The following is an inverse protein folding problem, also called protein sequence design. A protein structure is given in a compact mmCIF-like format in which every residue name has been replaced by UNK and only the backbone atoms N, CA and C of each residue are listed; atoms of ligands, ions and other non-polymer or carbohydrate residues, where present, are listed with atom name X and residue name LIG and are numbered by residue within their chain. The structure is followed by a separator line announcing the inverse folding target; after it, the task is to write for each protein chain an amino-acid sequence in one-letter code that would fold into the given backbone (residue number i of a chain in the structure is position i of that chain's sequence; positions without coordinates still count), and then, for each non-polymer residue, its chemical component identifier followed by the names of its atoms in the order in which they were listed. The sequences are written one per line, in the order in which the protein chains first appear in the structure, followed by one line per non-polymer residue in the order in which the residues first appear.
data_IF_651331641628
#
_entry.id   IF_651331641628
#
_cell.length_a   1.000
_cell.length_b   1.000
_cell.length_c   1.000
_cell.angle_alpha   90.00
_cell.angle_beta   90.00
_cell.angle_gamma   90.00
#
_symmetry.space_group_name_H-M   'P 1'
#
loop_
_entity.id
_entity.type
_entity.pdbx_description
1 polymer ?
#
# COMPACT_ATOMS: atom_id res chain seq x y z
N UNK A 1 -0.74 -9.20 7.42
CA UNK A 1 -1.28 -10.70 7.42
C UNK A 1 -1.67 -11.51 8.61
N UNK A 2 -0.78 -12.44 8.69
CA UNK A 2 -0.86 -12.97 10.28
C UNK A 2 -1.27 -12.74 11.40
N UNK A 3 -1.30 -11.47 11.69
CA UNK A 3 -1.58 -10.63 13.13
C UNK A 3 -3.31 -10.77 12.19
N UNK A 4 -3.90 -9.91 11.28
CA UNK A 4 -5.07 -9.98 11.25
C UNK A 4 -5.84 -11.12 10.86
N UNK A 5 -5.32 -12.37 10.77
CA UNK A 5 -5.94 -13.66 10.75
C UNK A 5 -6.20 -14.26 11.86
N UNK A 6 -5.02 -13.56 12.61
CA UNK A 6 -5.38 -14.35 14.15
C UNK A 6 -6.54 -13.47 14.83
N UNK A 7 -6.69 -12.23 14.74
CA UNK A 7 -7.31 -11.07 15.35
C UNK A 7 -8.71 -11.70 14.95
N UNK A 8 -8.82 -11.92 13.52
CA UNK A 8 -10.08 -12.76 12.61
C UNK A 8 -10.43 -13.52 13.17
N UNK A 9 -9.84 -14.87 13.77
CA UNK A 9 -10.15 -15.68 13.90
C UNK A 9 -10.93 -15.73 15.47
N UNK A 10 -10.16 -14.96 16.36
CA UNK A 10 -10.79 -14.39 18.07
C UNK A 10 -11.87 -13.75 17.42
N UNK A 11 -12.14 -12.55 16.69
CA UNK A 11 -13.56 -11.99 16.43
C UNK A 11 -14.70 -13.00 16.22
N UNK A 12 -14.45 -13.58 15.12
CA UNK A 12 -15.24 -14.66 14.47
C UNK A 12 -15.92 -16.04 15.84
N UNK A 13 -14.48 -16.05 16.75
CA UNK A 13 -14.97 -17.46 17.66
C UNK A 13 -16.02 -16.86 18.52
N UNK A 14 -15.46 -15.08 18.90
CA UNK A 14 -16.32 -14.53 20.09
C UNK A 14 -17.89 -14.42 19.86
N UNK A 15 -17.83 -14.22 18.46
CA UNK A 15 -18.95 -13.90 18.06
C UNK A 15 -19.75 -14.77 16.94
N UNK A 16 -19.67 -16.11 17.15
CA UNK A 16 -19.94 -17.58 16.85
C UNK A 16 -20.69 -17.35 15.27
N UNK A 17 -19.67 -16.82 14.24
CA UNK A 17 -19.80 -16.60 13.03
C UNK A 17 -20.25 -18.32 12.68
N UNK A 18 -21.13 -18.13 11.40
CA UNK A 18 -21.60 -19.26 11.12
C UNK A 18 -20.68 -20.28 10.31
N UNK A 19 -20.25 -20.91 10.12
CA UNK A 19 -18.99 -21.78 9.57
C UNK A 19 -19.50 -22.57 8.55
N UNK A 20 -18.98 -22.20 7.52
CA UNK A 20 -19.34 -23.35 6.52
C UNK A 20 -18.35 -24.50 6.44
N UNK A 21 -18.88 -25.60 6.25
CA UNK A 21 -18.09 -26.87 5.82
C UNK A 21 -17.31 -26.78 5.06
N UNK A 22 -15.85 -27.76 5.74
CA UNK A 22 -14.71 -27.62 5.15
C UNK A 22 -14.58 -28.05 3.44
N UNK A 23 -13.98 -27.64 2.87
CA UNK A 23 -13.85 -28.02 1.62
C UNK A 23 -12.91 -28.96 1.58
N UNK A 24 -13.86 -30.10 0.19
CA UNK A 24 -12.81 -31.18 0.21
C UNK A 24 -11.67 -30.77 -0.23
N UNK A 25 -10.33 -31.47 -0.29
CA UNK A 25 -9.25 -31.41 -1.43
C UNK A 25 -9.37 -31.24 -2.42
N UNK A 26 -10.30 -32.22 -3.06
CA UNK A 26 -10.58 -32.12 -4.54
C UNK A 26 -11.24 -30.72 -4.70
N UNK A 27 -12.25 -29.80 -4.09
CA UNK A 27 -12.91 -29.20 -4.20
C UNK A 27 -11.95 -27.57 -4.22
N UNK A 28 -10.68 -27.78 -3.16
CA UNK A 28 -9.45 -26.85 -3.34
C UNK A 28 -8.76 -26.89 -4.57
N UNK A 29 -8.81 -28.21 -5.00
CA UNK A 29 -7.75 -28.59 -6.10
C UNK A 29 -8.30 -28.03 -7.30
N UNK A 30 -9.37 -27.96 -7.67
CA UNK A 30 -10.54 -27.29 -8.13
C UNK A 30 -10.29 -26.14 -8.75
N UNK A 31 -10.65 -25.53 -7.71
CA UNK A 31 -10.88 -23.97 -7.06
C UNK A 31 -9.27 -23.45 -7.61
N UNK A 32 -7.76 -23.99 -6.86
CA UNK A 32 -6.99 -23.67 -7.48
C UNK A 32 -6.69 -23.59 -8.59
N UNK A 33 -6.91 -24.59 -9.55
CA UNK A 33 -6.35 -24.63 -10.74
C UNK A 33 -7.12 -23.49 -11.50
N UNK A 34 -8.48 -22.83 -11.26
CA UNK A 34 -9.22 -21.81 -11.59
C UNK A 34 -8.46 -20.86 -11.57
N UNK A 35 -7.95 -20.31 -11.04
CA UNK A 35 -7.51 -19.28 -10.10
C UNK A 35 -6.28 -19.16 -10.15
N UNK A 36 -5.16 -20.17 -10.52
CA UNK A 36 -3.71 -20.46 -10.79
C UNK A 36 -3.64 -19.58 -11.89
N UNK A 37 -4.49 -19.46 -12.90
CA UNK A 37 -3.61 -17.86 -13.91
C UNK A 37 -3.58 -17.06 -13.94
N UNK A 38 -4.61 -16.56 -12.97
CA UNK A 38 -4.78 -15.19 -12.20
C UNK A 38 -3.94 -15.01 -11.16
N UNK A 39 -3.73 -16.01 -10.33
CA UNK A 39 -2.69 -15.81 -9.27
C UNK A 39 -1.16 -15.98 -9.86
N UNK A 40 -0.70 -17.07 -11.18
CA UNK A 40 0.32 -16.43 -11.62
C UNK A 40 0.83 -15.34 -12.41
N UNK A 41 -0.54 -14.38 -12.56
CA UNK A 41 -0.01 -12.88 -12.69
C UNK A 41 1.17 -12.11 -11.47
N UNK A 42 0.89 -12.30 -10.31
CA UNK A 42 1.64 -11.93 -8.77
C UNK A 42 2.86 -12.20 -9.10
N UNK A 43 2.64 -13.41 -9.35
CA UNK A 43 4.46 -14.53 -9.29
C UNK A 43 4.90 -13.91 -10.62
N UNK A 44 4.36 -13.76 -11.68
CA UNK A 44 5.15 -12.62 -13.32
C UNK A 44 5.96 -11.42 -12.65
N UNK A 45 5.07 -10.77 -11.41
CA UNK A 45 5.61 -9.20 -11.45
C UNK A 45 6.64 -9.58 -10.27
N UNK A 46 5.98 -9.84 -8.79
CA UNK A 46 6.87 -10.26 -8.09
C UNK A 46 7.89 -10.75 -8.27
N UNK A 47 8.32 -12.00 -8.69
CA UNK A 47 9.24 -13.02 -8.94
C UNK A 47 10.42 -12.33 -10.07
N UNK A 48 9.34 -11.44 -11.54
CA UNK A 48 10.16 -11.01 -12.27
C UNK A 48 11.49 -9.78 -11.60
N UNK A 49 10.60 -9.12 -11.00
CA UNK A 49 10.88 -7.83 -10.25
C UNK A 49 12.05 -7.63 -9.05
N UNK A 50 11.69 -9.56 -8.07
CA UNK A 50 13.18 -10.08 -6.92
C UNK A 50 14.40 -10.59 -8.38
N UNK A 51 13.99 -11.41 -9.30
CA UNK A 51 15.04 -11.32 -10.21
C UNK A 51 15.81 -10.89 -10.89
N UNK A 52 15.88 -9.60 -10.68
CA UNK A 52 16.31 -8.53 -11.49
C UNK A 52 16.24 -8.73 -13.10
N UNK A 53 14.71 -9.29 -13.68
CA UNK A 53 14.40 -9.61 -15.01
C UNK A 53 13.79 -8.43 -15.64
N UNK A 54 13.02 -7.83 -14.34
CA UNK A 54 11.88 -6.59 -14.64
C UNK A 54 12.08 -5.34 -13.81
N UNK A 55 12.47 -4.23 -14.49
CA UNK A 55 12.30 -2.58 -13.77
C UNK A 55 10.55 -3.16 -13.31
N UNK A 56 10.23 -2.43 -12.23
CA UNK A 56 8.54 -1.79 -12.01
C UNK A 56 7.86 -1.54 -13.03
N UNK A 57 8.41 -0.51 -13.75
CA UNK A 57 7.93 -0.30 -15.46
C UNK A 57 7.05 -1.09 -16.08
N UNK A 58 8.28 -2.17 -16.61
CA UNK A 58 8.49 -3.21 -17.07
C UNK A 58 7.42 -4.47 -16.88
N UNK A 59 7.48 -4.37 -15.36
CA UNK A 59 6.60 -5.37 -14.59
C UNK A 59 5.03 -5.28 -15.13
N UNK A 60 5.12 -3.86 -14.97
CA UNK A 60 3.31 -2.90 -14.98
C UNK A 60 2.97 -3.82 -16.49
N UNK A 61 3.80 -3.01 -17.59
CA UNK A 61 3.57 -3.68 -18.61
C UNK A 61 3.14 -5.14 -19.07
N UNK A 62 3.99 -5.89 -18.27
CA UNK A 62 3.77 -7.28 -19.05
C UNK A 62 2.55 -7.87 -18.43
N UNK A 63 2.34 -7.42 -16.97
CA UNK A 63 0.97 -7.45 -16.32
C UNK A 63 -0.24 -6.80 -17.15
N UNK A 64 0.34 -5.87 -18.14
CA UNK A 64 -0.85 -5.43 -18.91
C UNK A 64 -1.03 -6.04 -20.07
N UNK A 65 -0.36 -6.84 -20.21
CA UNK A 65 -0.56 -7.32 -21.39
C UNK A 65 -1.15 -8.93 -21.05
N UNK A 66 -0.06 -9.29 -20.15
CA UNK A 66 -1.18 -10.96 -19.42
C UNK A 66 -2.52 -10.74 -18.84
N UNK A 67 -2.73 -9.72 -18.26
CA UNK A 67 -4.11 -9.63 -17.63
C UNK A 67 -5.47 -9.31 -18.76
N UNK A 68 -4.81 -8.29 -20.19
CA UNK A 68 -5.38 -8.43 -21.12
C UNK A 68 -5.94 -9.59 -22.11
N UNK A 69 -5.03 -10.41 -21.88
CA UNK A 69 -5.02 -12.18 -22.90
C UNK A 69 -5.75 -12.76 -21.96
N UNK A 70 -5.71 -12.58 -20.47
CA UNK A 70 -6.53 -13.40 -19.60
C UNK A 70 -7.94 -12.70 -19.35
N UNK A 71 -8.13 -11.76 -19.58
CA UNK A 71 -9.63 -11.57 -19.75
C UNK A 71 -9.99 -11.42 -20.61
N UNK A 72 -9.46 -11.03 -21.79
CA UNK A 72 -10.23 -11.15 -23.21
C UNK A 72 -10.33 -12.26 -23.85
N UNK A 73 -9.13 -13.16 -24.24
CA UNK A 73 -8.93 -13.94 -24.93
C UNK A 73 -9.45 -15.51 -24.16
N UNK A 74 -8.72 -15.29 -22.95
CA UNK A 74 -8.86 -16.46 -22.02
C UNK A 74 -10.87 -16.80 -21.40
N UNK A 75 -10.81 -16.30 -20.42
CA UNK A 75 -11.86 -15.95 -19.52
C UNK A 75 -13.15 -15.20 -20.28
N UNK A 76 -12.96 -14.55 -21.36
CA UNK A 76 -14.19 -13.91 -22.31
C UNK A 76 -15.12 -12.84 -21.51
N UNK A 77 -14.22 -12.19 -20.72
CA UNK A 77 -15.25 -11.49 -19.34
C UNK A 77 -15.22 -9.97 -19.71
N UNK A 78 -14.18 -9.50 -21.09
CA UNK A 78 -14.09 -8.11 -21.24
C UNK A 78 -14.48 -8.32 -22.66
N UNK A 79 -15.12 -7.62 -23.33
CA UNK A 79 -15.50 -7.25 -24.73
C UNK A 79 -14.60 -6.57 -25.42
N UNK A 80 -13.91 -6.53 -26.45
CA UNK A 80 -12.95 -5.66 -27.41
C UNK A 80 -13.61 -4.44 -27.51
N UNK A 81 -15.45 -4.34 -27.67
CA UNK A 81 -15.84 -3.05 -27.33
C UNK A 81 -15.67 -1.79 -26.14
N UNK A 82 -15.75 -2.69 -25.19
CA UNK A 82 -15.19 -2.26 -23.79
C UNK A 82 -13.70 -1.42 -23.63
N UNK A 83 -12.69 -2.01 -24.36
CA UNK A 83 -11.13 -1.69 -24.53
C UNK A 83 -11.29 -0.02 -24.89
N UNK A 84 -12.26 0.83 -25.48
CA UNK A 84 -11.78 2.20 -25.72
C UNK A 84 -12.46 2.51 -23.94
N UNK A 85 -13.31 2.16 -23.59
CA UNK A 85 -13.45 2.86 -22.13
C UNK A 85 -13.11 2.77 -21.28
N UNK A 86 -12.14 1.62 -21.15
CA UNK A 86 -11.24 1.19 -20.20
C UNK A 86 -9.62 1.48 -20.63
N UNK A 87 -9.40 1.75 -21.56
CA UNK A 87 -8.43 2.89 -22.08
C UNK A 87 -8.69 4.42 -21.63
N UNK A 88 -9.70 4.82 -22.15
CA UNK A 88 -9.91 6.45 -21.58
C UNK A 88 -10.20 6.33 -20.32
N UNK A 89 -10.19 5.78 -19.05
CA UNK A 89 -10.23 5.70 -17.97
C UNK A 89 -8.76 5.74 -17.17
N UNK A 90 -7.94 4.87 -17.90
CA UNK A 90 -6.52 4.65 -17.34
C UNK A 90 -5.78 5.92 -18.21
N UNK A 91 -6.66 6.50 -19.23
CA UNK A 91 -5.34 7.98 -19.63
C UNK A 91 -6.04 8.64 -18.97
N UNK A 92 -6.80 9.13 -18.24
CA UNK A 92 -7.73 10.38 -17.93
C UNK A 92 -6.95 10.16 -16.49
N UNK A 93 -7.21 8.97 -15.53
CA UNK A 93 -6.03 8.48 -14.37
C UNK A 93 -5.02 8.46 -14.51
N UNK A 94 -3.88 8.40 -15.63
CA UNK A 94 -2.72 8.51 -15.38
C UNK A 94 -2.17 10.07 -16.10
N UNK A 95 -3.30 11.04 -16.78
CA UNK A 95 -3.14 12.60 -16.82
C UNK A 95 -3.33 12.93 -15.26
N UNK A 96 -3.90 12.46 -14.79
CA UNK A 96 -4.26 13.43 -13.51
C UNK A 96 -2.85 13.09 -12.49
N UNK A 97 -2.36 11.87 -12.62
CA UNK A 97 -1.05 11.39 -11.88
C UNK A 97 0.16 12.27 -12.70
N UNK A 98 0.15 12.09 -13.84
CA UNK A 98 1.48 13.22 -14.83
C UNK A 98 0.83 14.74 -14.34
N UNK A 99 -0.14 15.35 -14.13
CA UNK A 99 -0.21 16.61 -13.67
C UNK A 99 0.00 16.94 -12.33
N UNK A 100 -0.47 15.42 -11.02
CA UNK A 100 0.12 16.05 -9.63
C UNK A 100 2.05 15.90 -9.94
N UNK A 101 2.41 14.99 -10.58
CA UNK A 101 3.68 14.97 -10.33
C UNK A 101 4.43 16.14 -10.66
N UNK A 102 4.14 16.54 -11.82
CA UNK A 102 4.69 18.07 -12.71
C UNK A 102 4.66 19.16 -11.81
N UNK A 103 3.03 19.17 -10.64
CA UNK A 103 3.40 20.08 -10.05
C UNK A 103 4.48 19.77 -8.81
N UNK A 104 4.18 18.72 -8.06
CA UNK A 104 4.96 18.32 -6.89
C UNK A 104 6.86 18.23 -7.66
N UNK A 105 6.92 18.26 -8.64
CA UNK A 105 8.47 18.55 -9.14
C UNK A 105 8.79 20.39 -8.42
N UNK A 106 7.91 21.09 -8.70
CA UNK A 106 7.90 22.21 -8.87
C UNK A 106 8.08 22.45 -7.07
N UNK A 107 7.22 22.19 -6.28
CA UNK A 107 7.41 21.96 -4.75
C UNK A 107 8.20 21.95 -4.60
N UNK A 108 8.96 20.43 -4.73
CA UNK A 108 9.82 19.42 -4.37
C UNK A 108 11.39 21.08 -4.53
N UNK A 109 11.55 21.48 -5.76
CA UNK A 109 12.53 22.47 -6.00
C UNK A 109 12.40 23.80 -5.00
N UNK A 110 11.36 24.51 -4.57
CA UNK A 110 11.11 25.52 -4.10
C UNK A 110 11.74 24.78 -2.43
N UNK A 111 11.06 23.90 -2.10
CA UNK A 111 11.23 23.08 -0.61
C UNK A 111 13.21 23.24 -0.31
N UNK A 112 13.85 22.80 -1.85
CA UNK A 112 15.19 22.49 -1.37
C UNK A 112 15.84 23.51 -1.66
N UNK A 113 15.56 24.54 -2.89
CA UNK A 113 15.81 25.99 -2.59
C UNK A 113 15.87 26.68 -1.15
N UNK A 114 14.45 26.77 -0.49
CA UNK A 114 14.70 26.95 1.01
C UNK A 114 15.24 26.30 2.12
N UNK A 115 16.06 25.02 1.95
CA UNK A 115 16.82 23.78 2.33
C UNK A 115 15.45 23.69 3.44
N UNK A 116 14.24 23.37 3.08
CA UNK A 116 13.63 23.05 4.36
C UNK A 116 14.08 21.50 4.86
N UNK A 117 14.57 20.52 4.13
CA UNK A 117 14.98 19.63 4.47
C UNK A 117 15.75 19.69 5.76
N UNK A 118 16.48 20.12 5.33
CA UNK A 118 17.83 20.70 6.17
C UNK A 118 17.47 21.41 7.23
N UNK A 119 16.55 22.12 7.56
CA UNK A 119 16.57 23.19 8.58
C UNK A 119 15.69 22.48 9.17
N UNK A 120 15.05 21.31 8.82
CA UNK A 120 13.79 20.39 9.48
C UNK A 120 14.45 19.22 10.00
N UNK A 121 15.71 18.90 9.58
CA UNK A 121 16.95 17.55 10.26
C UNK A 121 17.59 18.24 11.22
N UNK A 122 17.94 19.63 11.22
CA UNK A 122 18.79 20.50 12.15
C UNK A 122 17.89 20.34 13.46
N UNK A 123 16.74 20.89 13.14
CA UNK A 123 15.51 20.56 14.41
C UNK A 123 15.00 19.90 15.03
N UNK A 124 15.00 18.86 14.46
CA UNK A 124 15.00 17.41 15.14
C UNK A 124 16.08 17.11 15.65
N UNK A 125 17.46 16.63 15.18
CA UNK A 125 18.37 16.13 15.99
C UNK A 125 18.65 17.34 16.75
N UNK A 126 18.54 18.57 17.82
CA UNK A 126 18.31 18.97 18.58
C UNK A 126 17.09 18.86 19.48
N UNK A 127 16.09 18.05 19.17
CA UNK A 127 15.12 17.56 19.85
C UNK A 127 15.89 16.71 20.64
N UNK A 128 15.02 15.92 22.02
CA UNK A 128 15.81 14.78 23.19
C UNK A 128 14.90 13.92 22.15
N UNK A 129 15.53 12.60 22.02
CA UNK A 129 14.93 11.31 21.11
C UNK A 129 15.18 11.91 19.66
N UNK A 130 15.76 12.50 18.87
CA UNK A 130 15.65 13.41 16.92
C UNK A 130 15.35 12.23 16.76
N UNK A 131 15.83 10.94 16.12
CA UNK A 131 15.41 10.13 14.75
C UNK A 131 14.31 9.28 15.70
N UNK A 132 13.67 9.19 17.02
CA UNK A 132 12.18 8.44 17.58
C UNK A 132 10.89 9.53 17.52
N UNK A 133 11.83 10.59 17.86
CA UNK A 133 10.32 11.43 17.45
C UNK A 133 10.39 11.67 16.39
N UNK A 134 11.06 11.56 15.08
CA UNK A 134 10.91 12.29 14.31
C UNK A 134 10.06 11.31 13.58
N UNK A 135 10.69 9.66 13.46
CA UNK A 135 9.66 8.77 13.32
C UNK A 135 8.52 8.51 13.54
N UNK A 136 8.12 9.13 15.06
CA UNK A 136 7.01 9.37 15.76
C UNK A 136 5.90 10.31 14.76
N UNK A 137 6.87 11.31 14.67
CA UNK A 137 5.94 12.92 13.81
C UNK A 137 5.49 11.90 11.82
N UNK A 138 6.57 11.45 11.52
CA UNK A 138 6.22 10.94 10.11
C UNK A 138 5.14 10.40 10.13
N UNK A 139 4.99 9.22 11.08
CA UNK A 139 3.60 7.92 11.55
C UNK A 139 2.34 8.73 11.62
N UNK A 140 2.39 9.92 12.50
CA UNK A 140 1.16 10.47 12.35
C UNK A 140 0.88 11.55 11.29
N UNK A 141 1.79 12.33 10.53
CA UNK A 141 1.78 12.88 9.52
C UNK A 141 0.90 11.92 8.45
N UNK A 142 1.53 10.86 8.41
CA UNK A 142 1.38 10.06 6.85
C UNK A 142 -0.45 9.14 7.01
N UNK A 143 -0.39 9.05 8.60
CA UNK A 143 -1.71 8.19 8.64
C UNK A 143 -3.13 8.97 8.58
N UNK A 144 -2.80 10.51 9.18
CA UNK A 144 -3.69 11.51 8.73
C UNK A 144 -3.65 11.56 7.05
N UNK A 145 -2.81 12.26 6.70
CA UNK A 145 -2.64 12.01 5.58
C UNK A 145 -3.40 10.86 4.42
N UNK A 146 -3.09 9.99 4.74
CA UNK A 146 -3.54 8.30 4.34
C UNK A 146 -5.34 8.38 4.58
N UNK A 147 -5.51 8.89 5.29
CA UNK A 147 -7.06 8.89 5.56
C UNK A 147 -7.98 9.70 4.78
N UNK A 148 -7.26 11.26 4.42
CA UNK A 148 -7.78 12.07 3.31
C UNK A 148 -7.11 11.94 1.89
N UNK A 149 -5.93 11.66 1.57
CA UNK A 149 -5.54 11.72 0.44
C UNK A 149 -5.21 10.45 -0.02
N UNK A 150 -5.17 10.28 -1.79
CA UNK A 150 -4.45 9.37 -1.90
C UNK A 150 -2.95 8.54 -1.81
N UNK A 151 -2.63 7.39 -1.62
CA UNK A 151 -1.54 6.98 -0.90
C UNK A 151 -0.09 7.66 -2.23
N UNK A 152 -0.59 7.61 -3.46
CA UNK A 152 0.28 7.71 -4.39
C UNK A 152 0.54 9.40 -4.67
N UNK A 153 -0.61 10.41 -4.12
CA UNK A 153 -0.47 11.81 -4.29
C UNK A 153 0.73 12.22 -2.82
N UNK A 154 -0.06 11.54 -2.07
CA UNK A 154 1.23 11.34 -0.48
C UNK A 154 2.90 11.09 -0.25
N UNK A 155 2.75 10.05 -1.55
CA UNK A 155 4.19 9.56 -1.74
C UNK A 155 4.58 10.98 -2.10
N UNK A 156 4.03 11.37 -3.58
CA UNK A 156 4.80 12.32 -4.47
C UNK A 156 5.19 13.64 -3.51
N UNK A 157 4.47 13.90 -2.84
CA UNK A 157 4.12 15.56 -2.16
C UNK A 157 5.57 15.13 -0.75
N UNK A 158 5.09 14.26 0.00
CA UNK A 158 5.69 14.32 1.38
C UNK A 158 6.92 14.09 1.33
N UNK A 159 7.48 12.27 0.69
CA UNK A 159 8.41 11.89 0.38
C UNK A 159 9.60 12.67 -0.16
N UNK A 160 9.23 13.13 -1.14
CA UNK A 160 10.83 14.33 -1.68
C UNK A 160 11.12 15.29 -0.25
N UNK A 161 10.39 15.84 0.73
CA UNK A 161 10.67 16.67 1.76
C UNK A 161 11.02 15.50 3.10
N UNK A 162 10.59 14.50 3.25
CA UNK A 162 10.59 14.19 4.41
C UNK A 162 12.04 12.27 4.50
N UNK A 163 12.42 12.23 2.68
CA UNK A 163 13.20 11.61 3.18
C UNK A 163 14.60 11.72 3.24
N UNK A 164 14.90 12.98 2.69
CA UNK A 164 16.44 13.65 3.06
C UNK A 164 16.91 13.82 4.51
N UNK A 165 15.44 14.55 5.38
CA UNK A 165 15.48 14.78 6.62
C UNK A 165 15.83 12.89 7.18
N UNK A 166 15.25 12.08 7.07
CA UNK A 166 15.10 10.08 7.56
C UNK A 166 16.47 10.05 7.31
N UNK A 167 17.00 10.18 5.77
CA UNK A 167 18.47 9.70 5.28
C UNK A 167 19.76 11.04 6.85
N UNK A 168 19.18 12.21 6.59
CA UNK A 168 20.12 12.74 7.74
C UNK A 168 20.34 12.55 9.25
N UNK A 169 19.15 11.41 9.61
CA UNK A 169 19.11 11.17 10.84
C UNK A 169 19.31 10.11 11.17
N UNK A 170 19.63 8.81 9.76
CA UNK A 170 20.15 7.87 9.84
C UNK A 170 19.15 7.06 9.57
N UNK A 171 18.30 7.24 9.29
CA UNK A 171 17.16 5.91 8.78
C UNK A 171 17.35 5.33 7.91
N UNK A 172 17.52 3.68 7.39
CA UNK A 172 17.84 2.99 6.53
C UNK A 172 16.24 3.44 5.44
N UNK A 173 16.90 3.71 4.08
CA UNK A 173 16.38 4.09 3.09
C UNK A 173 14.94 2.89 2.79
N UNK A 174 15.13 1.59 2.91
CA UNK A 174 14.38 0.92 2.47
C UNK A 174 13.41 0.69 3.61
N UNK A 175 13.87 0.63 5.04
CA UNK A 175 13.17 0.70 6.11
C UNK A 175 12.55 2.03 6.33
N UNK A 176 12.40 3.07 5.70
CA UNK A 176 12.08 4.27 5.40
C UNK A 176 10.71 4.29 4.54
N UNK A 177 10.43 3.95 3.56
CA UNK A 177 9.99 3.34 2.44
C UNK A 177 8.83 2.06 2.83
N UNK A 178 9.03 1.40 3.41
CA UNK A 178 8.18 0.16 4.17
C UNK A 178 7.57 0.95 5.31
N UNK A 179 7.67 1.53 6.41
CA UNK A 179 6.71 2.52 7.28
C UNK A 179 5.88 3.54 6.57
N UNK A 180 6.47 4.37 5.17
CA UNK A 180 5.58 4.70 4.60
C UNK A 180 4.73 4.49 3.95
N UNK A 181 4.60 3.32 3.33
CA UNK A 181 3.50 2.61 2.27
C UNK A 181 2.72 2.11 3.73
N UNK A 182 3.23 1.57 4.61
CA UNK A 182 2.26 0.96 5.64
C UNK A 182 1.64 1.42 5.85
N UNK A 183 1.82 2.95 6.27
CA UNK A 183 1.32 3.98 7.08
C UNK A 183 0.06 4.71 6.33
N UNK A 184 0.19 4.70 4.90
CA UNK A 184 -0.46 5.20 3.78
C UNK A 184 -1.66 4.45 3.57
N UNK A 185 -1.17 2.71 3.54
CA UNK A 185 -2.27 1.88 3.16
C UNK A 185 -2.86 1.86 4.65
N UNK A 186 -2.50 1.84 5.73
CA UNK A 186 -3.48 1.81 7.11
C UNK A 186 -4.57 3.19 6.88
N UNK A 187 -4.04 4.44 6.68
CA UNK A 187 -4.53 5.50 6.33
C UNK A 187 -5.91 5.39 5.64
N UNK A 188 -5.78 4.66 4.50
CA UNK A 188 -6.21 4.04 3.16
C UNK A 188 -7.66 3.24 3.41
N UNK A 189 -7.91 2.81 4.63
CA UNK A 189 -8.62 1.93 5.56
C UNK A 189 -9.34 2.77 6.74
N UNK A 190 -8.67 3.54 6.91
CA UNK A 190 -8.96 4.59 8.47
C UNK A 190 -10.56 5.57 8.23
N UNK A 191 -11.10 5.86 8.85
CA UNK A 191 -12.20 6.94 8.96
C UNK A 191 -11.22 8.04 9.21
N UNK A 192 -12.30 9.54 8.52
CA UNK A 192 -13.15 9.98 8.35
C UNK A 192 -13.37 9.47 6.77
N UNK A 193 -12.37 9.20 6.03
CA UNK A 193 -13.13 9.12 4.36
C UNK A 193 -12.36 7.60 4.20
N UNK A 194 -11.01 7.57 4.32
CA UNK A 194 -10.62 5.59 4.16
C UNK A 194 -11.23 5.63 2.88
N UNK A 195 -10.80 5.63 1.15
CA UNK A 195 -11.25 5.52 0.18
C UNK A 195 -11.71 3.79 0.32
N UNK A 196 -11.02 2.95 0.78
CA UNK A 196 -11.33 1.39 0.63
C UNK A 196 -12.38 1.67 1.69
N UNK A 197 -13.19 2.37 2.50
CA UNK A 197 -14.14 2.41 2.98
C UNK A 197 -15.37 2.37 2.35
N UNK A 198 -15.61 3.42 1.39
CA UNK A 198 -16.54 3.79 0.32
C UNK A 198 -16.62 2.55 -0.70
N UNK A 199 -15.51 2.01 -1.06
CA UNK A 199 -15.52 1.16 -2.00
C UNK A 199 -16.32 -0.44 -1.41
N UNK A 200 -16.07 -0.48 -0.29
CA UNK A 200 -16.28 -1.63 1.11
C UNK A 200 -17.67 -1.05 1.28
N UNK A 201 -18.49 -0.14 1.24
CA UNK A 201 -19.68 0.01 1.26
C UNK A 201 -20.78 -0.08 0.66
N UNK A 202 -20.06 0.31 -1.11
CA UNK A 202 -20.60 -0.03 -2.52
C UNK A 202 -21.05 -1.50 -2.48
N UNK A 203 -20.09 -2.07 -2.52
CA UNK A 203 -19.68 -3.20 -2.96
C UNK A 203 -20.92 -4.24 -1.74
N UNK A 204 -20.74 -4.14 -0.52
CA UNK A 204 -21.68 -4.48 0.57
C UNK A 204 -22.78 -3.60 0.42
N UNK A 205 -23.36 -2.99 -0.29
CA UNK A 205 -24.91 -1.88 -0.29
C UNK A 205 -25.00 -2.09 1.44
N UNK A 206 -24.15 -1.41 2.35
CA UNK A 206 -24.81 -1.32 3.43
C UNK A 206 -24.09 -0.34 4.06
N UNK A 207 -24.39 1.18 4.22
CA UNK A 207 -23.89 2.20 5.34
C UNK A 207 -22.50 2.18 5.58
N UNK A 208 -21.70 3.02 5.39
CA UNK A 208 -20.47 2.97 6.09
C UNK A 208 -20.28 3.07 7.33
N UNK A 209 -20.91 3.55 8.58
CA UNK A 209 -20.91 3.45 9.33
C UNK A 209 -21.32 2.43 10.17
N UNK A 210 -22.30 1.46 9.36
CA UNK A 210 -22.02 0.28 10.03
C UNK A 210 -21.04 -1.01 9.87
N UNK A 211 -19.72 0.18 9.23
CA UNK A 211 -18.51 -1.06 8.90
C UNK A 211 -17.72 0.43 9.53
N UNK A 212 -17.72 0.91 10.21
CA UNK A 212 -16.73 1.56 10.76
C UNK A 212 -16.40 0.55 12.43
N UNK A 213 -17.91 0.49 12.87
CA UNK A 213 -17.38 0.11 14.04
C UNK A 213 -16.79 -1.24 14.42
N UNK A 214 -16.79 -2.38 13.75
CA UNK A 214 -16.69 -4.04 13.35
C UNK A 214 -14.68 -4.02 12.65
N UNK A 215 -14.63 -2.58 12.26
CA UNK A 215 -13.08 -2.40 11.57
C UNK A 215 -12.19 -1.50 12.54
N UNK A 216 -12.26 -0.76 13.48
CA UNK A 216 -11.67 -0.52 14.28
C UNK A 216 -10.84 -1.02 15.19
N UNK A 217 -11.11 -2.57 15.49
CA UNK A 217 -10.37 -3.23 16.48
C UNK A 217 -8.96 -4.07 15.28
N UNK A 218 -9.14 -3.97 14.09
CA UNK A 218 -8.15 -4.11 12.93
C UNK A 218 -7.46 -2.92 12.57
N UNK A 219 -8.49 -1.69 12.74
CA UNK A 219 -7.09 -0.23 12.75
C UNK A 219 -6.90 -0.04 13.48
N UNK A 220 -6.94 -0.34 14.95
CA UNK A 220 -6.26 -0.37 15.96
C UNK A 220 -4.89 -1.12 16.04
N UNK A 221 -5.28 -2.49 15.14
CA UNK A 221 -4.01 -3.82 15.64
C UNK A 221 -2.87 -3.00 14.36
N UNK A 222 -3.49 -2.73 13.47
CA UNK A 222 -2.23 -2.28 12.40
C UNK A 222 -1.70 -1.00 12.70
N UNK A 223 -2.36 -0.08 13.76
CA UNK A 223 -1.48 1.21 13.85
C UNK A 223 -0.55 0.69 14.73
N UNK A 224 -0.84 -0.29 15.82
CA UNK A 224 -0.04 -0.82 16.81
C UNK A 224 1.26 -1.63 16.19
N UNK A 225 0.97 -2.72 15.45
CA UNK A 225 1.82 -2.93 14.12
C UNK A 225 3.18 -2.39 13.64
N UNK A 226 2.52 -1.02 12.95
CA UNK A 226 3.18 -0.12 12.21
C UNK A 226 3.99 0.47 13.29
N UNK A 227 3.67 0.54 14.47
CA UNK A 227 4.90 1.29 15.39
C UNK A 227 5.57 0.05 15.76
N UNK A 228 5.47 -1.06 15.68
CA UNK A 228 6.49 -2.12 15.76
C UNK A 228 7.23 -1.98 14.76
N UNK A 229 7.11 -1.81 13.52
CA UNK A 229 7.54 -2.05 12.15
C UNK A 229 8.57 -0.52 12.22
N UNK A 230 7.70 0.41 12.83
CA UNK A 230 8.75 1.87 12.83
C UNK A 230 9.93 1.52 13.78
N UNK A 231 10.27 1.14 14.56
CA UNK A 231 10.60 1.19 15.88
C UNK A 231 11.38 0.00 15.46
N UNK A 232 11.34 -1.08 15.02
CA UNK A 232 12.25 -2.29 14.81
C UNK A 232 12.38 -2.54 13.58
N UNK A 233 13.47 -2.09 12.93
CA UNK A 233 14.10 -2.28 11.87
C UNK A 233 14.18 -3.19 10.89
N UNK A 234 14.64 -4.43 11.70
CA UNK A 234 14.92 -5.94 11.36
C UNK A 234 13.84 -6.54 10.86
N UNK A 235 12.57 -6.06 11.24
CA UNK A 235 11.11 -6.72 10.55
C UNK A 235 11.30 -6.01 9.03
N UNK A 236 11.14 -4.83 8.60
CA UNK A 236 11.69 -4.63 7.30
C UNK A 236 12.58 -4.71 6.66
N UNK A 237 13.69 -5.00 7.19
CA UNK A 237 14.88 -5.17 6.83
C UNK A 237 15.62 -6.43 6.73
N UNK A 238 14.90 -7.50 7.22
CA UNK A 238 14.87 -9.14 7.09
C UNK A 238 15.10 -9.77 5.25
N UNK A 239 13.95 -9.16 5.10
CA UNK A 239 13.67 -10.39 3.35
C UNK A 239 14.10 -9.52 2.68
N UNK A 240 14.71 -8.12 2.52
CA UNK A 240 15.81 -7.77 1.61
C UNK A 240 17.25 -8.25 1.78
N UNK A 241 17.29 -8.32 2.58
CA UNK A 241 18.76 -9.05 3.17
C UNK A 241 18.80 -10.23 2.43
N UNK A 242 17.95 -10.91 2.89
CA UNK A 242 17.83 -12.63 2.36
C UNK A 242 17.69 -13.01 1.20
N UNK A 243 17.45 -12.04 0.53
CA UNK A 243 16.49 -12.39 -1.16
C UNK A 243 17.22 -10.91 -1.84
N UNK A 244 17.89 -9.81 -1.57
CA UNK A 244 18.21 -9.18 -2.33
C UNK A 244 19.98 -8.90 -2.30
N UNK A 245 20.28 -9.28 -1.31
CA UNK A 245 21.73 -9.17 -0.12
C UNK A 245 22.63 -7.59 0.23
N UNK A 246 20.96 -7.03 0.61
CA UNK A 246 20.99 -5.95 0.43
C UNK A 246 21.65 -5.53 1.95
#
# INVERSE_FOLDING_TARGET
GIILMILTYIIARRKNFPREKRATFRQFLGASKRAALSLFMGVIILGGILLGVFTATEAAAVAVVYGFFLSVVLYKEIKLSQLPGILWDAAVVSGVVMLIVGISYGFGWVTAKEQIPVKLADFMLNLPGGKLVFMFAVNILLLIMGMFFDASLSVVILVPILFPVAVKLGVDPVHFGTFVVMNLGIGFTTPPYGISLFIASGIAKVPMSSIIKPLLPYILTMIGFLFVVTYVPWLSLVLPRLLMGY
#
